data_IF_984155107275
#
_entry.id   IF_984155107275
#
_cell.length_a   1.000
_cell.length_b   1.000
_cell.length_c   1.000
_cell.angle_alpha   90.00
_cell.angle_beta   90.00
_cell.angle_gamma   90.00
#
_symmetry.space_group_name_H-M   'P 1'
#
loop_
_entity.id
_entity.type
_entity.pdbx_description
1 polymer ?
#
# COMPACT_ATOMS: atom_id res chain seq x y z
N UNK A 1 -24.23 -12.49 -8.35
CA UNK A 1 -22.92 -12.34 -8.42
C UNK A 1 -22.19 -11.49 -7.80
N UNK A 2 -21.76 -11.89 -6.69
CA UNK A 2 -21.19 -10.50 -5.82
C UNK A 2 -19.51 -10.68 -5.79
N UNK A 3 -18.89 -11.41 -6.46
CA UNK A 3 -17.53 -11.31 -6.83
C UNK A 3 -17.03 -9.71 -7.17
N UNK A 4 -17.41 -9.45 -8.08
CA UNK A 4 -16.37 -8.12 -8.97
C UNK A 4 -17.25 -6.67 -8.00
N UNK A 5 -18.20 -6.61 -6.80
CA UNK A 5 -18.45 -5.82 -5.71
C UNK A 5 -17.61 -6.27 -5.31
N UNK A 6 -16.62 -6.99 -4.54
CA UNK A 6 -15.69 -6.52 -3.47
C UNK A 6 -15.00 -6.10 -4.08
N UNK A 7 -14.06 -6.33 -4.87
CA UNK A 7 -13.31 -5.66 -5.73
C UNK A 7 -12.98 -3.86 -5.88
N UNK A 8 -14.21 -3.81 -6.30
CA UNK A 8 -14.48 -2.40 -6.70
C UNK A 8 -15.14 -1.59 -5.44
N UNK A 9 -15.43 -2.00 -4.05
CA UNK A 9 -15.91 -1.81 -3.06
C UNK A 9 -14.11 -1.72 -2.15
N UNK A 10 -13.21 -3.09 -2.56
CA UNK A 10 -11.72 -2.76 -1.76
C UNK A 10 -11.37 -1.62 -2.40
N UNK A 11 -10.91 -1.31 -4.10
CA UNK A 11 -10.19 -0.04 -4.83
C UNK A 11 -11.06 1.29 -4.06
N UNK A 12 -12.39 1.45 -3.88
CA UNK A 12 -12.97 2.67 -3.52
C UNK A 12 -12.28 2.88 -2.11
N UNK A 13 -12.78 2.08 -1.03
CA UNK A 13 -11.54 1.99 -0.19
C UNK A 13 -10.41 2.54 0.18
N UNK A 14 -9.36 1.36 -0.75
CA UNK A 14 -8.29 2.35 -0.63
C UNK A 14 -8.14 3.72 -1.33
N UNK A 15 -9.26 3.99 -2.21
CA UNK A 15 -9.01 5.41 -2.86
C UNK A 15 -9.67 6.51 -1.37
N UNK A 16 -10.46 6.38 -1.14
CA UNK A 16 -10.73 7.36 -0.04
C UNK A 16 -10.03 6.81 1.45
N UNK A 17 -9.80 5.99 1.82
CA UNK A 17 -9.32 6.11 3.46
C UNK A 17 -7.77 5.86 3.34
N UNK A 18 -7.54 4.86 2.55
CA UNK A 18 -6.17 4.19 2.58
C UNK A 18 -4.73 4.72 1.99
N UNK A 19 -5.32 5.96 0.57
CA UNK A 19 -4.19 7.03 0.58
C UNK A 19 -4.17 7.74 1.58
N UNK A 20 -5.13 8.30 2.44
CA UNK A 20 -4.76 9.09 2.91
C UNK A 20 -4.01 8.88 4.21
N UNK A 21 -4.84 7.52 4.93
CA UNK A 21 -3.82 7.00 6.03
C UNK A 21 -2.55 6.47 5.98
N UNK A 22 -2.26 6.53 4.38
CA UNK A 22 -0.22 5.82 3.82
C UNK A 22 0.31 7.54 4.30
N UNK A 23 -0.24 8.61 3.72
CA UNK A 23 0.05 9.95 3.97
C UNK A 23 0.22 10.60 5.31
N UNK A 24 -1.17 10.33 6.22
CA UNK A 24 -1.10 10.93 8.08
C UNK A 24 0.31 9.65 8.38
N UNK A 25 0.48 8.10 8.02
CA UNK A 25 1.93 7.05 8.57
C UNK A 25 3.09 7.84 8.14
N UNK A 26 2.89 8.56 7.10
CA UNK A 26 4.69 8.85 6.52
C UNK A 26 4.89 10.07 7.69
N UNK A 27 6.61 9.86 7.54
CA UNK A 27 7.18 11.16 8.26
C UNK A 27 7.23 11.93 8.12
N UNK A 28 7.03 12.25 6.45
CA UNK A 28 7.50 13.52 5.66
C UNK A 28 9.37 13.47 5.49
N UNK A 29 9.73 14.41 5.08
CA UNK A 29 10.88 14.09 4.94
C UNK A 29 11.91 15.53 5.62
N UNK A 30 12.85 15.13 6.93
CA UNK A 30 13.22 16.54 7.68
C UNK A 30 15.09 15.71 6.81
N UNK A 31 15.22 17.05 6.31
CA UNK A 31 17.10 17.33 6.07
C UNK A 31 17.16 18.24 7.36
N UNK A 32 18.48 17.82 7.83
CA UNK A 32 19.31 18.55 8.53
C UNK A 32 20.49 18.97 8.03
N UNK A 33 20.72 20.01 7.73
CA UNK A 33 22.02 21.30 6.79
C UNK A 33 23.49 20.99 8.43
N UNK A 34 24.24 19.82 8.21
CA UNK A 34 25.38 20.23 9.16
C UNK A 34 26.52 20.71 8.19
N UNK A 35 26.66 22.33 8.44
CA UNK A 35 27.61 23.14 8.64
C UNK A 35 29.11 22.55 8.90
N UNK A 36 29.87 22.32 7.56
CA UNK A 36 31.19 21.78 8.10
C UNK A 36 32.39 22.87 8.40
N UNK A 37 32.24 23.97 7.84
CA UNK A 37 33.24 25.30 8.04
C UNK A 37 32.35 25.96 8.96
N UNK A 38 32.95 26.29 10.10
CA UNK A 38 32.56 27.61 10.87
C UNK A 38 33.40 28.80 10.47
N UNK A 39 33.20 29.94 9.17
CA UNK A 39 33.62 30.78 9.11
C UNK A 39 32.77 31.74 9.74
N UNK A 40 33.78 32.41 10.29
CA UNK A 40 32.41 33.41 11.51
C UNK A 40 31.18 33.21 11.88
N UNK A 41 30.65 33.78 13.18
CA UNK A 41 29.29 33.96 13.54
C UNK A 41 28.02 34.17 12.83
N UNK A 42 27.63 33.17 12.11
CA UNK A 42 25.98 32.81 11.76
C UNK A 42 25.88 31.28 12.40
N UNK A 43 24.85 31.86 13.57
CA UNK A 43 23.60 31.16 14.27
C UNK A 43 23.06 30.06 12.86
N UNK A 44 22.53 28.96 13.74
CA UNK A 44 21.56 27.95 12.55
C UNK A 44 22.22 27.19 11.88
N UNK A 45 22.33 26.16 12.08
CA UNK A 45 21.81 24.32 11.75
C UNK A 45 20.44 24.73 11.32
N UNK A 46 20.15 25.09 9.86
CA UNK A 46 19.01 25.03 9.59
C UNK A 46 18.36 23.86 9.34
N UNK A 47 17.07 23.30 9.90
CA UNK A 47 16.27 22.13 9.53
C UNK A 47 15.24 22.33 8.64
N UNK A 48 15.08 21.63 7.65
CA UNK A 48 14.37 21.87 6.44
C UNK A 48 13.61 20.51 6.64
N UNK A 49 11.85 20.69 7.08
CA UNK A 49 11.08 19.95 6.93
C UNK A 49 10.10 19.90 6.20
N UNK A 50 9.27 18.96 5.19
CA UNK A 50 8.78 18.54 4.39
C UNK A 50 7.14 17.60 5.08
N UNK A 51 6.15 18.40 5.48
CA UNK A 51 5.73 17.42 5.73
C UNK A 51 4.41 17.19 4.56
N UNK A 52 3.70 16.10 4.53
CA UNK A 52 2.32 16.09 3.86
C UNK A 52 1.47 15.99 4.24
N UNK A 53 0.37 16.48 3.76
CA UNK A 53 -0.72 16.81 4.25
C UNK A 53 -1.99 16.29 3.36
N UNK A 54 -3.10 16.61 2.73
CA UNK A 54 -3.75 15.79 1.59
C UNK A 54 -3.81 15.21 -0.01
N UNK A 55 -3.97 14.10 0.38
CA UNK A 55 -3.90 13.60 -0.90
C UNK A 55 -4.80 13.77 -1.75
N UNK A 56 -4.90 13.59 -2.98
CA UNK A 56 -6.58 13.98 -3.60
C UNK A 56 -5.57 13.10 -4.90
N UNK A 57 -7.07 12.96 -6.00
CA UNK A 57 -6.99 12.06 -6.98
C UNK A 57 -8.22 13.05 -8.22
N UNK A 58 -7.72 12.86 -9.27
CA UNK A 58 -8.70 13.67 -10.46
C UNK A 58 -8.94 11.99 -11.43
N UNK A 59 -10.17 12.38 -12.13
CA UNK A 59 -10.26 11.52 -13.10
C UNK A 59 -9.37 11.41 -14.37
N UNK A 60 -9.47 10.53 -14.98
CA UNK A 60 -8.48 10.09 -15.77
C UNK A 60 -8.61 11.11 -17.43
N UNK A 61 -7.19 11.49 -17.17
CA UNK A 61 -6.91 12.82 -18.26
C UNK A 61 -5.73 12.49 -18.93
N UNK A 62 -5.95 12.59 -20.45
CA UNK A 62 -4.55 12.99 -21.34
C UNK A 62 -4.33 14.38 -21.37
N UNK A 63 -2.86 13.99 -21.66
CA UNK A 63 -1.99 15.99 -21.61
C UNK A 63 -1.45 15.26 -22.83
N UNK A 64 -2.13 16.01 -24.09
CA UNK A 64 -1.21 15.58 -25.19
C UNK A 64 -0.02 16.52 -25.46
N UNK A 65 0.84 16.11 -26.72
CA UNK A 65 2.46 17.17 -26.78
C UNK A 65 2.21 18.61 -26.83
N UNK A 66 1.16 19.30 -27.31
CA UNK A 66 1.19 20.80 -27.51
C UNK A 66 0.13 21.05 -25.89
N UNK A 67 0.28 20.19 -24.70
CA UNK A 67 0.08 20.85 -23.72
C UNK A 67 -1.86 20.80 -23.35
N UNK A 68 -2.38 20.57 -24.05
CA UNK A 68 -3.95 20.43 -24.06
C UNK A 68 -4.31 18.77 -23.29
N UNK A 69 -5.30 19.09 -22.62
CA UNK A 69 -5.90 18.09 -21.41
C UNK A 69 -7.19 17.61 -21.90
N UNK A 70 -6.78 16.51 -22.10
CA UNK A 70 -8.74 15.72 -22.68
C UNK A 70 -8.82 14.92 -22.22
N UNK A 71 -9.92 14.31 -21.86
CA UNK A 71 -10.89 13.47 -20.73
C UNK A 71 -10.52 12.26 -21.59
N UNK A 72 -10.26 11.02 -20.80
CA UNK A 72 -9.95 9.90 -21.13
C UNK A 72 -11.12 9.05 -21.17
N UNK A 73 -12.10 8.46 -21.91
CA UNK A 73 -12.62 7.38 -21.37
C UNK A 73 -12.39 6.01 -21.59
N UNK A 74 -12.71 4.82 -20.87
CA UNK A 74 -12.52 3.39 -20.98
C UNK A 74 -12.15 3.18 -22.75
N UNK A 75 -13.49 3.05 -24.00
CA UNK A 75 -13.08 3.34 -24.56
C UNK A 75 -12.47 3.84 -25.69
N UNK A 76 -11.64 5.10 -25.64
CA UNK A 76 -10.30 5.40 -25.61
C UNK A 76 -9.48 5.07 -25.15
N UNK A 77 -9.18 4.60 -24.47
CA UNK A 77 -7.70 4.01 -23.96
C UNK A 77 -7.16 2.57 -24.23
N UNK A 78 -8.99 2.06 -24.72
CA UNK A 78 -8.54 0.72 -25.50
C UNK A 78 -8.17 0.84 -26.77
N UNK A 79 -8.95 1.93 -27.25
CA UNK A 79 -8.53 1.90 -28.66
C UNK A 79 -7.33 1.98 -28.78
N UNK A 80 -6.69 3.26 -28.55
CA UNK A 80 -5.56 4.03 -29.11
C UNK A 80 -4.46 3.23 -27.98
N UNK A 81 -4.72 2.11 -26.99
CA UNK A 81 -3.34 1.56 -26.54
C UNK A 81 -2.98 2.19 -24.92
N UNK A 82 -3.99 3.11 -24.79
CA UNK A 82 -3.03 4.21 -23.61
C UNK A 82 -3.26 3.82 -22.21
N UNK A 83 -3.13 4.28 -21.35
CA UNK A 83 -3.24 3.71 -19.97
C UNK A 83 -5.14 4.74 -19.08
N UNK A 84 -5.14 4.17 -18.48
CA UNK A 84 -6.69 4.74 -18.05
C UNK A 84 -6.65 5.10 -16.65
N UNK A 85 -5.75 6.41 -16.29
CA UNK A 85 -4.84 6.31 -15.06
C UNK A 85 -5.46 8.04 -14.75
N UNK A 86 -5.61 7.80 -13.52
CA UNK A 86 -6.09 8.93 -12.70
C UNK A 86 -4.42 10.07 -12.18
N UNK A 87 -4.76 11.43 -11.74
CA UNK A 87 -3.66 11.71 -11.95
C UNK A 87 -3.56 12.13 -10.21
N UNK A 88 -2.54 11.57 -9.40
CA UNK A 88 -2.36 12.29 -8.24
C UNK A 88 -1.39 13.63 -7.96
N UNK A 89 -2.09 14.07 -6.21
CA UNK A 89 -1.90 15.22 -6.09
C UNK A 89 -1.86 15.12 -4.83
N UNK A 90 -0.81 16.38 -4.30
CA UNK A 90 -0.69 16.08 -2.47
C UNK A 90 -0.15 17.59 -2.24
N UNK A 91 -0.86 17.99 -1.18
CA UNK A 91 -0.43 19.10 -0.69
C UNK A 91 1.03 19.18 0.38
N UNK A 92 1.95 19.40 0.38
CA UNK A 92 3.38 19.77 1.06
C UNK A 92 3.21 21.09 2.16
N UNK A 93 3.28 20.64 3.36
CA UNK A 93 4.19 22.05 4.00
C UNK A 93 5.59 21.66 4.48
N UNK A 94 6.22 22.80 3.66
CA UNK A 94 7.36 23.18 4.07
C UNK A 94 8.07 24.33 4.93
N UNK A 95 8.55 23.84 5.70
CA UNK A 95 8.57 24.32 7.01
C UNK A 95 10.64 24.20 7.39
N UNK A 96 11.38 25.72 7.37
CA UNK A 96 12.63 25.86 8.01
C UNK A 96 12.72 26.66 9.32
N UNK A 97 13.46 25.78 10.23
CA UNK A 97 13.47 26.16 11.75
C UNK A 97 15.15 26.00 11.78
N UNK A 98 14.98 27.11 12.70
CA UNK A 98 16.74 26.95 13.40
C UNK A 98 16.65 26.03 14.51
N UNK A 99 17.78 25.04 14.93
CA UNK A 99 17.72 23.93 15.51
C UNK A 99 17.31 24.67 16.68
N UNK A 100 18.41 25.77 17.38
CA UNK A 100 17.99 25.72 18.51
C UNK A 100 17.56 26.59 19.62
N UNK A 101 16.04 27.40 18.82
CA UNK A 101 14.74 28.13 19.44
C UNK A 101 13.59 26.96 18.91
N UNK A 102 13.70 26.00 18.04
CA UNK A 102 12.49 25.50 17.39
C UNK A 102 11.15 26.42 16.39
N UNK A 103 11.62 27.52 16.57
CA UNK A 103 11.05 28.43 15.75
C UNK A 103 11.06 28.60 14.36
N UNK A 104 9.64 28.49 14.05
CA UNK A 104 9.36 28.10 12.16
C UNK A 104 10.07 29.72 11.64
N UNK A 105 11.05 29.81 10.67
CA UNK A 105 11.32 31.05 10.31
C UNK A 105 10.80 31.35 9.36
N UNK A 106 9.97 30.21 8.32
CA UNK A 106 9.44 30.42 7.21
C UNK A 106 8.73 29.21 6.52
N UNK A 107 7.41 29.23 6.28
CA UNK A 107 6.16 28.16 6.31
C UNK A 107 5.69 28.16 5.27
N UNK A 108 5.73 27.61 4.13
CA UNK A 108 5.29 27.43 3.06
C UNK A 108 3.88 26.26 2.74
N UNK A 109 2.99 26.48 1.78
CA UNK A 109 1.91 25.15 1.77
C UNK A 109 2.02 25.48 0.22
N UNK A 110 2.70 24.20 -0.57
CA UNK A 110 2.08 23.74 -1.70
C UNK A 110 1.28 22.97 -2.01
N UNK A 111 0.15 23.56 -2.15
CA UNK A 111 -0.82 23.01 -3.02
C UNK A 111 -0.91 22.42 -4.28
N UNK A 112 -1.51 21.09 -4.69
CA UNK A 112 -1.74 20.41 -5.54
C UNK A 112 -0.74 19.73 -6.48
N UNK A 113 0.41 19.39 -5.26
CA UNK A 113 1.63 19.39 -6.49
C UNK A 113 1.49 18.01 -6.57
N UNK A 114 1.92 17.51 -7.90
CA UNK A 114 1.57 16.55 -8.74
C UNK A 114 2.72 15.17 -8.42
N UNK A 115 2.33 14.08 -7.60
CA UNK A 115 3.04 12.92 -7.61
C UNK A 115 2.99 11.96 -8.57
N UNK A 116 2.44 12.01 -9.12
CA UNK A 116 2.15 10.60 -10.15
C UNK A 116 1.26 10.15 -10.49
N UNK A 117 0.55 8.97 -11.04
CA UNK A 117 -0.44 8.25 -11.60
C UNK A 117 -1.16 7.33 -10.67
N UNK A 118 -2.21 7.04 -10.82
CA UNK A 118 -2.48 6.01 -10.18
C UNK A 118 -4.14 4.84 -11.75
N UNK A 119 -3.83 3.96 -11.64
CA UNK A 119 -5.05 3.32 -12.54
C UNK A 119 -6.32 3.37 -11.91
N UNK A 120 -6.88 3.80 -12.51
CA UNK A 120 -8.60 4.30 -12.48
C UNK A 120 -9.31 2.47 -12.85
N UNK A 121 -10.07 1.92 -11.29
CA UNK A 121 -11.25 0.37 -12.05
C UNK A 121 -11.78 0.80 -12.55
N UNK A 122 -12.37 0.10 -13.45
CA UNK A 122 -13.66 0.20 -14.55
C UNK A 122 -14.88 -0.19 -13.81
N UNK A 123 -15.73 1.10 -13.81
CA UNK A 123 -17.07 0.99 -12.72
C UNK A 123 -16.73 1.66 -11.62
N UNK A 124 -15.74 1.94 -11.26
CA UNK A 124 -15.20 2.53 -9.20
C UNK A 124 -15.79 3.93 -9.45
N UNK A 125 -15.46 4.62 -8.83
CA UNK A 125 -15.81 6.13 -8.20
C UNK A 125 -14.52 6.82 -9.28
N UNK A 126 -13.42 6.75 -9.16
CA UNK A 126 -12.05 7.17 -10.41
C UNK A 126 -12.59 7.07 -11.77
N UNK A 127 -13.43 6.34 -12.43
CA UNK A 127 -14.15 5.84 -13.57
C UNK A 127 -15.24 7.25 -13.99
N UNK A 128 -14.90 7.29 -15.12
CA UNK A 128 -16.55 8.05 -15.85
C UNK A 128 -17.28 7.39 -16.03
N UNK A 129 -17.28 6.17 -16.34
CA UNK A 129 -18.68 5.05 -16.07
C UNK A 129 -19.59 5.03 -14.68
N UNK A 130 -19.39 5.85 -13.85
CA UNK A 130 -19.66 5.22 -12.50
C UNK A 130 -20.72 6.21 -12.52
N UNK A 131 -21.82 5.00 -12.17
CA UNK A 131 -23.49 5.83 -11.83
C UNK A 131 -24.07 5.98 -13.26
N UNK A 132 -23.24 5.40 -14.26
CA UNK A 132 -24.73 5.57 -15.59
C UNK A 132 -25.57 4.89 -15.38
N UNK A 133 -26.46 5.09 -16.48
CA UNK A 133 -27.24 4.41 -16.65
C UNK A 133 -27.08 3.64 -18.07
N UNK A 134 -27.92 2.21 -18.15
CA UNK A 134 -27.77 1.75 -19.23
C UNK A 134 -27.87 2.45 -20.85
N UNK A 135 -28.64 3.33 -20.98
CA UNK A 135 -28.85 4.32 -22.00
C UNK A 135 -27.24 5.31 -22.28
N UNK A 136 -26.84 5.85 -21.06
CA UNK A 136 -25.72 6.92 -21.18
C UNK A 136 -24.50 6.01 -21.10
N UNK A 137 -24.55 4.50 -21.02
CA UNK A 137 -23.15 3.71 -21.57
C UNK A 137 -23.20 3.04 -22.97
N UNK A 138 -24.24 3.05 -23.39
CA UNK A 138 -24.79 2.54 -24.73
C UNK A 138 -24.22 3.72 -25.75
N UNK A 139 -24.95 4.78 -25.74
CA UNK A 139 -24.43 6.57 -26.10
C UNK A 139 -22.64 6.28 -26.50
N UNK A 140 -22.08 5.66 -25.10
CA UNK A 140 -21.05 5.90 -25.18
C UNK A 140 -19.76 4.81 -25.64
N UNK A 141 -20.80 4.07 -26.20
CA UNK A 141 -19.94 2.52 -26.73
C UNK A 141 -19.82 1.77 -26.08
N UNK A 142 -20.01 1.74 -24.54
CA UNK A 142 -19.84 0.58 -23.57
C UNK A 142 -21.16 -0.02 -23.51
N UNK A 143 -20.36 -1.12 -23.03
CA UNK A 143 -21.41 -2.26 -22.72
C UNK A 143 -22.22 -2.31 -21.48
N UNK A 144 -23.61 -2.41 -20.83
CA UNK A 144 -24.41 -2.10 -20.57
C UNK A 144 -24.34 -2.88 -19.49
N UNK A 145 -24.18 -4.42 -19.59
CA UNK A 145 -23.82 -5.16 -18.96
C UNK A 145 -22.45 -5.75 -18.16
N UNK A 146 -21.48 -5.40 -18.93
CA UNK A 146 -19.81 -5.01 -18.27
C UNK A 146 -20.17 -4.60 -16.53
N UNK A 147 -19.49 -5.14 -15.95
CA UNK A 147 -19.75 -5.25 -14.49
C UNK A 147 -18.36 -4.60 -13.63
N UNK A 148 -17.69 -4.23 -14.93
CA UNK A 148 -15.91 -3.58 -14.20
C UNK A 148 -15.34 -4.21 -13.42
N UNK A 149 -14.52 -3.86 -12.39
CA UNK A 149 -13.45 -4.44 -11.65
C UNK A 149 -12.21 -4.85 -12.24
N UNK A 150 -11.62 -4.11 -13.52
CA UNK A 150 -10.79 -4.42 -13.80
C UNK A 150 -9.72 -3.42 -14.41
N UNK A 151 -8.36 -3.00 -14.74
CA UNK A 151 -7.71 -1.94 -15.37
C UNK A 151 -7.55 -2.04 -16.56
N UNK A 152 -7.63 -0.92 -17.25
CA UNK A 152 -6.71 -0.78 -19.00
C UNK A 152 -5.47 -0.31 -18.63
N UNK A 153 -4.35 -0.52 -19.22
CA UNK A 153 -2.99 -0.35 -19.06
C UNK A 153 -2.59 -0.67 -20.24
N UNK A 154 -2.32 0.08 -21.06
CA UNK A 154 -1.59 0.04 -22.83
C UNK A 154 -2.72 -0.39 -23.61
N UNK A 155 -3.71 0.13 -22.95
CA UNK A 155 -5.29 -0.32 -24.26
C UNK A 155 -5.65 -1.92 -23.88
N UNK A 156 -4.78 -2.46 -23.06
CA UNK A 156 -5.36 -3.81 -22.49
C UNK A 156 -5.78 -3.94 -20.80
N UNK A 157 -6.98 -5.11 -21.01
CA UNK A 157 -7.76 -5.12 -19.64
C UNK A 157 -7.00 -6.41 -19.09
N UNK A 158 -6.94 -5.77 -17.51
CA UNK A 158 -6.37 -6.35 -16.67
C UNK A 158 -6.94 -6.72 -15.21
N UNK A 159 -6.98 -7.61 -14.89
CA UNK A 159 -7.62 -8.08 -13.59
C UNK A 159 -6.54 -8.81 -12.43
N UNK A 160 -6.75 -7.83 -11.09
CA UNK A 160 -6.32 -8.15 -9.64
C UNK A 160 -6.63 -9.55 -9.36
N UNK A 161 -6.30 -10.88 -9.15
CA UNK A 161 -6.99 -11.97 -8.46
C UNK A 161 -6.10 -11.88 -7.05
N UNK A 162 -7.37 -11.66 -6.21
CA UNK A 162 -7.07 -11.97 -4.84
C UNK A 162 -6.29 -13.60 -4.44
N UNK A 163 -5.64 -13.04 -3.75
CA UNK A 163 -4.16 -13.77 -3.32
C UNK A 163 -5.05 -14.27 -1.57
N UNK A 164 -4.88 -15.14 -1.35
CA UNK A 164 -4.93 -15.63 -0.52
C UNK A 164 -3.60 -16.42 0.63
N UNK A 165 -3.53 -16.03 1.89
CA UNK A 165 -2.46 -16.05 2.49
C UNK A 165 -2.95 -16.26 4.29
N UNK A 166 -1.68 -16.95 5.08
CA UNK A 166 -2.32 -17.41 6.59
C UNK A 166 -2.67 -16.24 7.44
N UNK A 167 -3.07 -15.99 7.87
CA UNK A 167 -3.17 -14.53 8.98
C UNK A 167 -2.17 -14.36 9.85
N UNK A 168 -1.37 -13.07 9.68
CA UNK A 168 -0.94 -12.86 10.69
C UNK A 168 -1.01 -12.46 12.19
N UNK A 169 0.05 -12.41 12.94
CA UNK A 169 0.30 -12.19 14.44
C UNK A 169 -1.03 -13.54 14.96
N UNK A 170 -0.76 -14.23 14.44
CA UNK A 170 -1.42 -15.91 14.87
C UNK A 170 -0.04 -16.77 15.10
N UNK A 171 0.22 -17.43 16.03
CA UNK A 171 0.81 -19.03 15.95
C UNK A 171 0.57 -20.26 15.64
N UNK A 172 1.30 -20.23 14.47
CA UNK A 172 0.94 -21.57 13.81
C UNK A 172 1.93 -22.83 14.22
N UNK A 173 1.58 -23.89 14.90
CA UNK A 173 2.51 -25.21 15.21
C UNK A 173 2.68 -26.17 14.39
N UNK A 174 4.04 -26.50 13.26
CA UNK A 174 4.09 -27.52 12.67
C UNK A 174 4.77 -28.64 13.23
N UNK A 175 4.31 -29.39 12.77
CA UNK A 175 5.40 -31.36 13.00
C UNK A 175 6.62 -31.17 11.67
N UNK A 176 7.71 -31.45 12.20
CA UNK A 176 8.86 -31.58 11.12
C UNK A 176 9.43 -32.90 11.20
N UNK A 177 9.46 -33.47 9.80
CA UNK A 177 9.70 -34.96 9.77
C UNK A 177 11.26 -34.76 10.07
N UNK A 178 11.72 -36.42 11.22
CA UNK A 178 12.75 -36.89 11.85
C UNK A 178 13.90 -36.27 11.79
N UNK A 179 14.24 -36.41 10.47
CA UNK A 179 15.45 -36.28 9.49
C UNK A 179 16.77 -35.06 10.59
N UNK A 180 16.65 -33.85 10.82
CA UNK A 180 17.00 -32.65 11.97
C UNK A 180 16.97 -32.84 13.11
N UNK A 181 16.89 -33.86 14.04
CA UNK A 181 16.24 -33.41 15.33
C UNK A 181 15.21 -32.95 15.91
N UNK A 182 14.91 -31.52 15.19
CA UNK A 182 13.43 -30.82 15.46
C UNK A 182 12.28 -31.34 15.23
N UNK A 183 11.44 -31.51 16.25
CA UNK A 183 10.11 -32.28 16.29
C UNK A 183 8.98 -31.33 15.72
N UNK A 184 9.34 -29.71 16.90
CA UNK A 184 8.00 -29.06 16.21
C UNK A 184 8.90 -27.56 15.84
N UNK A 185 8.28 -27.09 14.99
CA UNK A 185 8.52 -25.78 14.58
C UNK A 185 7.37 -24.69 15.23
N UNK A 186 7.19 -23.78 15.87
CA UNK A 186 5.91 -22.68 15.85
C UNK A 186 6.14 -21.67 14.91
N UNK A 187 5.67 -21.10 14.57
CA UNK A 187 6.21 -19.89 13.11
C UNK A 187 4.68 -18.74 13.73
N UNK A 188 5.39 -17.37 13.74
CA UNK A 188 4.59 -16.49 14.13
C UNK A 188 4.79 -15.46 12.93
N UNK A 189 4.31 -14.80 11.66
CA UNK A 189 4.32 -13.61 11.22
C UNK A 189 3.87 -12.19 11.90
N UNK A 190 4.77 -11.53 12.33
CA UNK A 190 4.35 -10.52 13.18
C UNK A 190 4.56 -9.28 11.50
N UNK A 191 2.92 -8.93 12.38
CA UNK A 191 2.77 -7.66 11.16
C UNK A 191 2.46 -6.22 12.36
N UNK A 192 2.82 -4.98 11.90
CA UNK A 192 2.33 -4.35 12.27
C UNK A 192 1.57 -3.47 11.11
N UNK A 193 0.12 -2.88 11.36
CA UNK A 193 -1.07 -2.23 10.57
C UNK A 193 -0.75 -1.34 10.68
N UNK A 194 0.55 -0.48 11.52
CA UNK A 194 0.56 1.52 11.69
C UNK A 194 1.67 1.41 10.62
N UNK A 195 2.71 1.04 10.56
CA UNK A 195 3.99 1.13 9.63
C UNK A 195 3.98 0.93 8.16
N UNK A 196 2.94 -0.44 7.88
CA UNK A 196 3.13 -0.51 6.63
C UNK A 196 4.13 -1.37 6.33
N UNK A 197 4.94 -2.12 7.32
CA UNK A 197 6.51 -2.83 7.24
C UNK A 197 6.30 -4.11 6.42
N UNK A 198 7.18 -4.71 6.24
CA UNK A 198 7.19 -6.13 5.81
C UNK A 198 6.97 -6.40 7.19
N UNK A 199 6.30 -7.56 7.57
CA UNK A 199 6.00 -8.70 8.64
C UNK A 199 7.05 -9.16 8.88
N UNK A 200 7.71 -9.62 10.16
CA UNK A 200 8.82 -10.35 10.29
C UNK A 200 8.52 -11.78 10.78
N UNK A 201 9.39 -12.71 10.44
CA UNK A 201 8.87 -14.05 10.64
C UNK A 201 10.13 -14.19 11.66
N UNK A 202 9.20 -14.69 13.14
CA UNK A 202 9.74 -15.48 13.80
C UNK A 202 9.70 -16.66 13.93
N UNK A 203 10.59 -17.83 14.16
CA UNK A 203 10.25 -18.84 14.55
C UNK A 203 11.08 -19.61 15.91
N UNK A 204 10.20 -20.59 16.57
CA UNK A 204 10.66 -21.04 17.56
C UNK A 204 10.38 -23.05 17.31
N UNK A 205 11.83 -23.32 16.93
CA UNK A 205 12.09 -24.78 17.06
C UNK A 205 12.36 -25.37 18.12
N UNK A 206 12.11 -26.63 18.45
CA UNK A 206 11.61 -27.21 19.58
C UNK A 206 12.57 -29.08 18.96
N UNK A 207 13.89 -29.04 19.51
CA UNK A 207 15.45 -29.99 19.07
C UNK A 207 14.97 -30.53 20.01
N UNK A 208 15.03 -32.10 19.94
CA UNK A 208 15.35 -33.43 20.66
C UNK A 208 16.58 -33.49 20.67
N UNK A 209 17.73 -32.90 22.08
CA UNK A 209 18.61 -33.48 22.04
C UNK A 209 19.60 -34.66 22.58
N UNK A 210 18.25 -35.11 23.51
CA UNK A 210 18.49 -36.42 24.66
C UNK A 210 19.20 -37.28 23.34
N UNK A 211 20.00 -38.32 23.53
CA UNK A 211 20.81 -39.74 23.27
C UNK A 211 19.89 -40.40 23.68
N UNK A 212 19.51 -40.35 25.10
CA UNK A 212 18.87 -41.33 26.25
C UNK A 212 17.34 -41.66 25.25
N UNK A 213 17.13 -42.67 24.80
CA UNK A 213 15.69 -43.56 24.42
C UNK A 213 14.54 -43.31 25.38
N UNK A 214 14.27 -43.40 26.49
CA UNK A 214 13.79 -43.37 27.74
C UNK A 214 13.23 -41.83 27.13
N UNK A 215 14.25 -40.90 27.62
CA UNK A 215 13.80 -39.10 27.58
C UNK A 215 13.17 -38.86 26.37
N UNK A 216 13.66 -39.68 25.37
CA UNK A 216 13.40 -39.21 24.28
C UNK A 216 11.51 -39.73 23.96
N UNK A 217 11.18 -41.12 24.70
CA UNK A 217 9.98 -40.98 24.20
C UNK A 217 8.86 -40.37 25.61
N UNK A 218 9.57 -39.99 26.31
CA UNK A 218 8.46 -39.06 27.38
C UNK A 218 8.40 -37.67 27.14
N UNK A 219 9.90 -37.15 26.49
CA UNK A 219 9.57 -36.19 25.57
C UNK A 219 8.58 -35.98 24.59
N UNK A 220 8.40 -37.07 23.79
CA UNK A 220 7.51 -37.27 22.78
C UNK A 220 6.09 -37.16 23.09
N UNK A 221 5.87 -37.71 24.12
CA UNK A 221 4.10 -37.84 24.79
C UNK A 221 4.02 -36.82 25.02
N UNK A 222 4.64 -35.90 25.88
CA UNK A 222 4.09 -34.71 26.66
C UNK A 222 3.98 -33.65 24.99
N UNK A 223 4.70 -33.99 24.18
CA UNK A 223 4.26 -32.88 23.07
C UNK A 223 3.31 -33.07 22.23
N UNK A 224 2.59 -34.50 22.38
CA UNK A 224 1.27 -35.20 21.43
C UNK A 224 0.27 -34.52 22.17
N UNK A 225 0.69 -34.61 23.46
CA UNK A 225 -0.18 -34.30 24.91
C UNK A 225 -0.60 -32.56 25.02
N UNK A 226 0.26 -31.79 24.46
CA UNK A 226 0.45 -30.15 24.55
C UNK A 226 -0.39 -29.63 22.75
N UNK A 227 -0.10 -30.57 21.80
CA UNK A 227 -0.57 -30.24 20.81
C UNK A 227 -1.99 -30.30 20.93
N UNK A 228 -2.72 -31.71 21.08
CA UNK A 228 -3.74 -32.26 21.63
C UNK A 228 -5.04 -31.20 22.29
N UNK A 229 -4.47 -30.44 23.26
CA UNK A 229 -4.69 -29.69 23.91
C UNK A 229 -4.82 -27.47 23.43
N UNK A 230 -4.16 -27.72 22.63
CA UNK A 230 -4.40 -26.41 21.76
C UNK A 230 -5.23 -26.31 20.43
#
# INVERSE_FOLDING_TARGET
>A
NNHILQQIRSFNNFLFFEMQNIVNKSRGIIIISQKKYKIYNSDGIDKFSVNLKRIFYTKPILKELNGEKKIITPDIARFRNLNYFCDLFLDLKKEISEQQNSKSIKSETLEDFWIGKIPAMIQSHACYLYKLNMEQLSIRGECPYDKGGYFIVNGNEKVLVAQEKLINNKVYIFKKNERNNVKLVAQCKSFNDYFYNQGHMVYLSLINRYSDTKKKKLVQYLFENIINKI
#
